data_IF_345249540708
#
_entry.id   IF_345249540708
#
_cell.length_a   1.000
_cell.length_b   1.000
_cell.length_c   1.000
_cell.angle_alpha   90.00
_cell.angle_beta   90.00
_cell.angle_gamma   90.00
#
_symmetry.space_group_name_H-M   'P 1'
#
loop_
_entity.id
_entity.type
_entity.pdbx_description
1 polymer ?
#
# COMPACT_ATOMS: atom_id res chain seq x y z
N UNK A 1 5.63 19.15 10.80
CA UNK A 1 6.43 18.14 10.19
C UNK A 1 7.15 17.01 11.13
N UNK A 2 7.27 17.55 12.64
CA UNK A 2 7.83 16.67 13.65
C UNK A 2 6.58 15.58 13.62
N UNK A 3 5.50 15.85 13.82
CA UNK A 3 4.35 14.78 14.25
C UNK A 3 4.73 13.55 13.77
N UNK A 4 4.88 13.66 12.46
CA UNK A 4 5.13 12.24 11.28
C UNK A 4 6.60 11.56 11.53
N UNK A 5 7.47 12.72 11.76
CA UNK A 5 8.85 11.87 12.17
C UNK A 5 9.18 11.54 13.25
N UNK A 6 8.39 11.95 14.18
CA UNK A 6 8.52 11.38 15.98
C UNK A 6 7.39 10.17 15.82
N UNK A 7 6.56 9.80 15.13
CA UNK A 7 5.90 8.74 15.24
C UNK A 7 6.21 7.56 14.83
N UNK A 8 6.94 8.22 12.99
CA UNK A 8 8.06 6.88 12.73
C UNK A 8 9.13 6.16 13.61
N UNK A 9 9.88 7.64 14.39
CA UNK A 9 10.93 6.97 14.96
C UNK A 9 10.13 6.32 16.09
N UNK A 10 9.12 6.87 16.64
CA UNK A 10 8.76 6.19 17.89
C UNK A 10 8.22 4.40 17.28
N UNK A 11 7.96 4.32 16.06
CA UNK A 11 7.61 3.00 15.46
C UNK A 11 8.98 2.18 15.67
N UNK A 12 9.91 2.97 14.81
CA UNK A 12 11.16 2.39 14.91
C UNK A 12 11.49 1.72 16.07
N UNK A 13 11.76 2.92 16.94
CA UNK A 13 12.51 1.97 18.21
C UNK A 13 11.68 1.53 19.16
N UNK A 14 10.59 1.79 18.90
CA UNK A 14 9.56 0.31 19.92
C UNK A 14 9.52 -1.13 19.26
N UNK A 15 9.37 -1.22 17.95
CA UNK A 15 8.87 -2.77 17.65
C UNK A 15 9.83 -3.26 16.54
N UNK A 16 10.91 -2.32 16.23
CA UNK A 16 11.99 -2.91 15.17
C UNK A 16 11.00 -3.64 13.93
N UNK A 17 9.76 -2.81 13.17
CA UNK A 17 9.69 -3.70 12.41
C UNK A 17 10.15 -4.04 10.71
N UNK A 18 9.63 -5.62 10.51
CA UNK A 18 10.56 -5.80 9.21
C UNK A 18 10.41 -4.97 7.95
N UNK A 19 9.19 -4.14 7.91
CA UNK A 19 8.70 -3.08 7.02
C UNK A 19 8.11 -2.12 7.40
N UNK A 20 8.33 -0.92 6.55
CA UNK A 20 7.66 0.59 6.87
C UNK A 20 6.89 0.62 5.35
N UNK A 21 6.12 0.65 5.55
CA UNK A 21 5.21 0.62 4.67
C UNK A 21 4.30 2.06 4.81
N UNK A 22 4.32 3.17 3.94
CA UNK A 22 4.07 4.14 3.92
C UNK A 22 2.91 4.21 2.71
N UNK A 23 1.95 5.52 3.11
CA UNK A 23 0.81 5.38 2.19
C UNK A 23 0.43 7.34 1.88
N UNK A 24 0.21 7.87 0.55
CA UNK A 24 0.07 8.64 0.24
C UNK A 24 1.23 9.59 0.21
N UNK A 25 2.22 9.38 0.07
CA UNK A 25 3.66 10.26 0.40
C UNK A 25 3.80 10.62 1.57
N UNK A 26 5.18 11.02 1.50
CA UNK A 26 5.55 11.76 2.90
C UNK A 26 5.57 13.33 2.81
N UNK A 27 5.18 14.19 4.19
CA UNK A 27 5.65 15.25 3.99
C UNK A 27 6.60 16.11 3.55
N UNK A 28 6.49 17.10 3.03
CA UNK A 28 7.46 17.20 2.72
C UNK A 28 8.77 17.96 3.54
N UNK A 29 9.84 16.82 3.91
CA UNK A 29 10.67 16.93 5.14
C UNK A 29 12.55 16.82 4.76
N UNK A 30 13.24 17.48 4.43
CA UNK A 30 14.59 17.42 4.24
C UNK A 30 14.92 15.81 4.72
N UNK A 31 14.83 15.49 5.93
CA UNK A 31 14.92 14.88 7.17
C UNK A 31 15.01 13.17 6.65
N UNK A 32 13.74 13.02 5.92
CA UNK A 32 13.41 11.61 5.31
C UNK A 32 14.44 10.92 4.98
N UNK A 33 15.65 11.46 4.36
CA UNK A 33 16.90 10.10 4.13
C UNK A 33 17.39 10.02 5.50
N UNK A 34 17.54 10.28 6.56
CA UNK A 34 18.26 10.65 7.75
C UNK A 34 16.84 9.34 8.73
N UNK A 35 15.80 9.63 8.53
CA UNK A 35 14.31 8.72 8.59
C UNK A 35 14.75 7.18 7.98
N UNK A 36 15.03 6.32 7.25
CA UNK A 36 15.54 5.53 6.57
C UNK A 36 16.68 4.92 7.19
N UNK A 37 18.01 6.24 6.93
CA UNK A 37 19.54 5.62 7.57
C UNK A 37 19.12 4.99 9.08
N UNK A 38 18.65 5.91 9.74
CA UNK A 38 18.06 5.31 11.25
C UNK A 38 17.19 4.24 11.27
N UNK A 39 16.17 4.02 10.61
CA UNK A 39 15.68 2.17 10.32
C UNK A 39 16.55 1.17 9.52
N UNK A 40 17.33 1.20 9.07
CA UNK A 40 17.95 0.53 8.34
C UNK A 40 19.49 0.13 9.62
N UNK A 41 19.81 1.35 10.31
CA UNK A 41 21.07 1.13 11.32
C UNK A 41 19.83 0.05 12.41
N UNK A 42 18.69 0.22 12.90
CA UNK A 42 17.93 -0.62 14.11
C UNK A 42 17.11 -1.40 13.41
N UNK A 43 17.30 -2.01 12.10
CA UNK A 43 16.67 -3.06 11.31
C UNK A 43 17.30 -3.07 10.25
N UNK A 44 18.69 -4.52 9.56
CA UNK A 44 19.53 -3.97 8.81
C UNK A 44 18.63 -4.41 7.57
N UNK A 45 17.84 -5.78 7.82
CA UNK A 45 17.15 -6.22 6.43
C UNK A 45 15.89 -6.24 6.78
N UNK A 46 15.61 -4.61 7.27
CA UNK A 46 14.14 -4.28 6.85
C UNK A 46 14.18 -3.48 5.31
N UNK A 47 12.92 -3.75 4.91
CA UNK A 47 12.50 -3.12 3.72
C UNK A 47 11.91 -1.62 3.95
N UNK A 48 11.64 -0.74 2.89
CA UNK A 48 10.63 0.04 2.66
C UNK A 48 9.91 0.12 1.14
N UNK A 49 9.18 0.36 1.24
CA UNK A 49 7.72 0.48 0.01
C UNK A 49 8.17 1.61 -0.55
N UNK A 50 7.51 2.21 -1.93
CA UNK A 50 7.83 3.38 -3.16
C UNK A 50 6.96 4.41 -2.41
N UNK A 51 5.67 4.41 -1.67
CA UNK A 51 5.15 5.59 -1.07
C UNK A 51 5.09 6.77 -0.36
N UNK A 52 6.73 6.77 -0.62
CA UNK A 52 7.20 7.78 0.12
C UNK A 52 7.78 9.27 -0.59
N UNK A 53 6.89 9.16 -1.77
CA UNK A 53 7.31 10.82 -2.94
C UNK A 53 6.35 11.77 -1.73
N UNK A 54 6.73 13.11 -2.08
CA UNK A 54 6.21 14.07 -1.53
C UNK A 54 5.64 15.04 -2.39
N UNK A 55 4.05 15.10 -2.23
CA UNK A 55 3.39 15.78 -3.15
C UNK A 55 3.75 17.48 -2.42
N UNK A 56 3.89 18.52 -3.91
CA UNK A 56 4.37 20.17 -3.77
C UNK A 56 3.40 20.58 -2.50
N UNK A 57 3.97 21.25 -1.89
CA UNK A 57 3.36 22.37 -0.69
C UNK A 57 2.04 22.92 -1.32
N UNK A 58 2.19 23.54 -2.14
CA UNK A 58 1.17 24.45 -2.75
C UNK A 58 -0.04 23.79 -3.10
N UNK A 59 -0.07 22.50 -3.89
CA UNK A 59 -0.97 21.80 -3.93
C UNK A 59 -2.04 21.41 -2.44
N UNK A 60 -1.62 21.80 -1.41
CA UNK A 60 -2.19 21.96 0.42
C UNK A 60 -2.57 22.65 0.61
N UNK A 61 -2.01 24.03 -0.34
CA UNK A 61 -2.19 25.70 0.87
C UNK A 61 -3.10 26.45 -1.02
N UNK A 62 -3.24 25.82 -1.91
CA UNK A 62 -4.00 26.89 -3.47
C UNK A 62 -5.27 27.16 -3.10
N UNK A 63 -5.47 28.68 -2.71
CA UNK A 63 -6.84 29.56 -2.80
C UNK A 63 -7.76 29.07 -3.88
N UNK A 64 -7.36 28.49 -4.84
CA UNK A 64 -8.03 27.73 -6.01
C UNK A 64 -8.34 26.65 -5.91
N UNK A 65 -8.86 25.65 -4.90
CA UNK A 65 -9.09 24.65 -4.51
C UNK A 65 -10.44 24.33 -5.87
N UNK A 66 -11.07 25.08 -6.30
CA UNK A 66 -12.14 24.40 -7.10
C UNK A 66 -11.73 24.30 -8.37
N UNK A 67 -11.01 25.01 -8.72
CA UNK A 67 -10.18 24.93 -9.70
C UNK A 67 -8.78 24.00 -10.18
N UNK A 68 -8.46 23.25 -9.16
CA UNK A 68 -7.32 22.52 -8.65
C UNK A 68 -8.24 21.19 -8.86
N UNK A 69 -8.94 21.18 -8.16
CA UNK A 69 -10.36 19.84 -8.42
C UNK A 69 -10.53 19.92 -9.63
N UNK A 70 -11.18 20.50 -10.47
CA UNK A 70 -11.61 20.57 -12.04
C UNK A 70 -10.57 20.18 -12.76
N UNK A 71 -9.15 20.97 -12.54
CA UNK A 71 -7.72 20.45 -13.56
C UNK A 71 -7.56 18.74 -13.27
N UNK A 72 -7.60 18.47 -12.02
CA UNK A 72 -7.62 17.43 -11.47
C UNK A 72 -7.80 16.12 -11.45
N UNK A 73 -9.86 16.32 -11.94
CA UNK A 73 -11.00 15.54 -12.65
C UNK A 73 -10.64 15.26 -14.05
N UNK A 74 -9.89 16.38 -14.63
CA UNK A 74 -9.89 16.48 -16.02
C UNK A 74 -8.20 15.84 -16.36
N UNK A 75 -7.47 15.88 -15.86
CA UNK A 75 -5.82 15.06 -15.47
C UNK A 75 -6.05 13.43 -14.84
N UNK A 76 -7.26 13.67 -14.14
CA UNK A 76 -7.62 11.70 -13.99
C UNK A 76 -8.38 11.10 -15.26
N UNK A 77 -8.95 11.88 -15.70
CA UNK A 77 -10.32 11.43 -17.02
C UNK A 77 -9.37 11.38 -18.36
N UNK A 78 -8.06 11.38 -18.35
CA UNK A 78 -6.73 11.68 -19.33
C UNK A 78 -5.80 10.77 -18.61
N UNK A 79 -5.62 9.98 -17.84
CA UNK A 79 -4.51 8.60 -17.79
C UNK A 79 -4.47 8.29 -18.59
N UNK A 80 -3.26 8.98 -19.37
CA UNK A 80 -2.09 8.10 -19.99
C UNK A 80 -0.80 8.14 -18.91
N UNK A 81 -0.90 7.21 -18.42
CA UNK A 81 0.02 7.14 -17.20
C UNK A 81 1.99 8.10 -17.35
N UNK A 82 1.60 9.13 -16.79
CA UNK A 82 2.51 10.60 -17.11
C UNK A 82 3.25 10.85 -16.12
N UNK A 83 4.55 10.14 -15.74
CA UNK A 83 5.86 10.68 -15.00
C UNK A 83 5.62 10.97 -13.84
N UNK A 84 5.33 10.26 -12.22
CA UNK A 84 5.26 10.00 -11.54
C UNK A 84 7.10 10.47 -11.36
N UNK A 85 7.50 11.58 -10.31
CA UNK A 85 9.25 11.35 -10.27
C UNK A 85 9.59 10.04 -9.73
N UNK A 86 10.01 9.47 -10.24
CA UNK A 86 11.04 7.95 -9.18
C UNK A 86 11.00 8.13 -7.93
N UNK A 87 10.30 7.64 -6.80
CA UNK A 87 10.71 7.80 -5.38
C UNK A 87 12.30 7.34 -5.18
N UNK A 88 12.84 8.78 -4.73
CA UNK A 88 14.30 8.47 -4.45
C UNK A 88 15.16 7.17 -3.98
N UNK A 89 14.10 6.32 -3.11
CA UNK A 89 14.44 5.22 -2.27
C UNK A 89 13.42 4.31 -2.05
N UNK A 90 13.64 3.19 -2.53
CA UNK A 90 12.67 1.61 -2.11
C UNK A 90 13.23 0.81 -2.06
N UNK A 91 12.60 -0.42 -1.07
CA UNK A 91 13.31 -1.77 -1.58
C UNK A 91 12.07 -2.51 -2.79
N UNK A 92 11.02 -2.13 -3.12
CA UNK A 92 10.21 -2.78 -3.59
C UNK A 92 8.70 -1.73 -4.15
N UNK A 93 8.22 -2.19 -5.51
CA UNK A 93 7.32 -1.56 -6.19
C UNK A 93 5.81 -1.71 -5.33
N UNK A 94 4.81 -0.52 -5.40
CA UNK A 94 3.54 -1.07 -4.80
C UNK A 94 2.58 -1.20 -5.83
N UNK A 95 1.82 -2.11 -6.01
CA UNK A 95 0.56 -2.23 -6.35
C UNK A 95 -0.75 -2.49 -6.32
N UNK A 96 -1.53 -1.57 -6.78
CA UNK A 96 -3.03 -1.81 -6.33
C UNK A 96 -4.39 -2.46 -7.22
N UNK A 97 -5.05 -3.38 -6.43
CA UNK A 97 -6.01 -4.61 -7.31
C UNK A 97 -5.35 -4.86 -8.63
N UNK A 98 -5.88 -3.77 -9.45
CA UNK A 98 -6.02 -4.65 -11.15
C UNK A 98 -4.73 -4.16 -12.03
N UNK A 99 -3.83 -3.43 -10.73
CA UNK A 99 -2.44 -2.79 -12.00
C UNK A 99 -1.62 -3.71 -12.30
N UNK A 100 -1.14 -3.74 -13.35
CA UNK A 100 -0.69 -5.00 -14.30
C UNK A 100 1.42 -4.36 -14.07
N UNK A 101 2.20 -4.95 -13.56
CA UNK A 101 3.27 -4.93 -13.60
C UNK A 101 4.22 -5.01 -14.78
N UNK A 102 4.91 -4.02 -15.24
CA UNK A 102 5.85 -4.03 -16.41
C UNK A 102 7.26 -3.86 -16.09
N UNK A 103 7.70 -3.98 -14.61
CA UNK A 103 9.34 -3.39 -14.60
C UNK A 103 10.12 -4.81 -14.02
N UNK A 104 11.29 -4.24 -13.83
CA UNK A 104 12.04 -5.59 -13.69
C UNK A 104 12.57 -6.13 -11.60
N UNK A 105 12.10 -4.79 -11.45
CA UNK A 105 12.10 -4.39 -9.67
C UNK A 105 11.46 -5.62 -8.99
N UNK A 106 11.83 -5.34 -7.81
CA UNK A 106 10.52 -6.61 -6.46
C UNK A 106 9.55 -5.67 -6.65
N UNK A 107 8.07 -6.33 -6.34
CA UNK A 107 6.92 -5.76 -6.11
C UNK A 107 5.86 -6.89 -5.14
N UNK A 108 5.05 -5.33 -4.70
CA UNK A 108 4.18 -6.09 -3.96
C UNK A 108 2.87 -5.69 -4.63
N UNK A 109 1.82 -6.02 -4.86
CA UNK A 109 -0.06 -6.10 -4.86
C UNK A 109 -0.53 -6.18 -3.98
N UNK A 110 -1.28 -5.00 -3.83
CA UNK A 110 -1.75 -5.32 -2.35
C UNK A 110 -3.47 -4.95 -2.74
N UNK A 111 -4.60 -5.97 -2.27
CA UNK A 111 -5.96 -5.66 -2.33
C UNK A 111 -6.69 -6.09 -1.04
N UNK A 112 -8.03 -5.81 -0.81
CA UNK A 112 -9.12 -6.40 0.03
C UNK A 112 -9.37 -8.02 -0.80
N UNK A 113 -10.38 -8.41 0.38
CA UNK A 113 -10.77 -9.54 -0.04
C UNK A 113 -12.18 -9.25 -0.64
N UNK A 114 -12.75 -7.94 -0.50
CA UNK A 114 -14.04 -7.73 -1.10
C UNK A 114 -13.59 -5.81 -1.92
N UNK A 115 -14.32 -5.18 -2.38
CA UNK A 115 -13.75 -3.77 -2.85
C UNK A 115 -13.82 -2.69 -1.76
N UNK A 116 -12.95 -3.12 -0.45
CA UNK A 116 -12.84 -2.04 0.30
C UNK A 116 -11.19 -2.91 1.30
N UNK A 117 -10.93 -1.84 1.86
CA UNK A 117 -9.68 -2.20 2.71
C UNK A 117 -9.85 -2.30 4.25
N UNK A 118 -10.84 -1.20 4.56
CA UNK A 118 -11.47 -1.10 6.14
C UNK A 118 -12.96 -2.25 5.63
N UNK A 119 -13.18 -2.46 6.83
CA UNK A 119 -14.80 -3.35 6.94
C UNK A 119 -15.68 -3.08 6.68
N UNK A 120 -16.69 -3.02 6.07
CA UNK A 120 -17.51 -2.73 4.87
C UNK A 120 -18.91 -3.38 5.18
N UNK A 121 -19.64 -3.19 5.83
CA UNK A 121 -20.65 -4.08 6.21
C UNK A 121 -21.78 -4.10 4.86
N UNK A 122 -21.68 -3.54 4.02
CA UNK A 122 -22.59 -3.71 2.85
C UNK A 122 -21.96 -4.67 2.13
N UNK A 123 -20.60 -5.07 1.69
CA UNK A 123 -20.17 -6.20 1.10
C UNK A 123 -21.14 -7.39 1.31
N UNK A 124 -21.76 -7.82 -0.06
CA UNK A 124 -22.07 -9.10 -0.54
C UNK A 124 -21.32 -10.01 -0.54
N UNK A 125 -21.41 -11.39 -0.33
CA UNK A 125 -20.75 -12.42 -1.01
C UNK A 125 -20.53 -12.62 -2.52
N UNK A 126 -20.78 -12.05 -2.95
CA UNK A 126 -20.12 -11.86 -4.89
C UNK A 126 -19.24 -10.67 -4.75
N UNK A 127 -18.98 -9.98 -3.89
CA UNK A 127 -18.28 -8.87 -3.69
C UNK A 127 -16.74 -9.55 -3.29
N UNK A 128 -17.07 -10.43 -2.89
CA UNK A 128 -15.17 -11.14 -2.24
C UNK A 128 -14.84 -11.90 -3.50
N UNK A 129 -13.74 -12.02 -2.96
CA UNK A 129 -13.02 -12.71 -3.83
C UNK A 129 -12.60 -14.19 -3.07
N UNK A 130 -12.25 -15.47 -3.91
CA UNK A 130 -12.13 -16.55 -3.35
C UNK A 130 -10.80 -17.13 -3.74
N UNK A 131 -10.94 -17.48 -2.61
CA UNK A 131 -9.35 -18.47 -2.12
C UNK A 131 -8.90 -18.80 -3.63
N UNK A 132 -9.44 -19.99 -4.96
CA UNK A 132 -8.64 -19.98 -5.83
C UNK A 132 -7.98 -18.77 -6.51
N UNK A 133 -8.72 -17.69 -6.77
CA UNK A 133 -8.26 -16.62 -7.38
C UNK A 133 -7.35 -16.01 -6.79
N UNK A 134 -7.29 -16.04 -5.32
CA UNK A 134 -6.30 -15.53 -4.70
C UNK A 134 -5.23 -16.46 -5.03
N UNK A 135 -5.10 -17.66 -4.88
CA UNK A 135 -3.90 -18.10 -5.74
C UNK A 135 -3.39 -18.15 -6.75
N UNK A 136 -4.49 -17.92 -8.09
CA UNK A 136 -4.34 -17.42 -9.18
C UNK A 136 -3.40 -15.75 -9.27
N UNK A 137 -3.67 -14.87 -8.11
CA UNK A 137 -2.97 -13.43 -8.16
C UNK A 137 -1.68 -13.95 -7.78
N UNK A 138 -1.21 -14.67 -6.85
CA UNK A 138 -0.13 -15.51 -6.41
C UNK A 138 0.49 -15.83 -7.33
N UNK A 139 0.15 -16.66 -8.25
CA UNK A 139 0.48 -17.44 -8.91
C UNK A 139 1.21 -16.50 -10.15
N UNK A 140 0.25 -15.48 -10.56
CA UNK A 140 0.84 -14.23 -11.43
C UNK A 140 2.10 -13.82 -11.22
N UNK A 141 1.76 -13.40 -10.11
CA UNK A 141 2.95 -12.46 -9.77
C UNK A 141 4.11 -12.76 -9.32
N UNK A 142 4.45 -14.04 -8.74
CA UNK A 142 5.61 -14.50 -8.11
C UNK A 142 6.73 -14.97 -8.88
N UNK A 143 6.42 -15.30 -10.60
CA UNK A 143 7.30 -15.09 -11.31
C UNK A 143 8.03 -14.53 -11.64
N UNK A 144 7.39 -13.01 -11.36
CA UNK A 144 7.83 -11.62 -12.07
C UNK A 144 8.58 -10.93 -10.63
N UNK A 145 8.85 -11.66 -9.73
CA UNK A 145 9.41 -10.73 -8.63
C UNK A 145 8.63 -9.83 -7.67
N UNK A 146 7.20 -10.57 -7.95
CA UNK A 146 5.68 -10.17 -6.94
C UNK A 146 5.28 -10.83 -5.81
N UNK A 147 4.97 -10.20 -4.78
CA UNK A 147 4.17 -10.65 -4.13
C UNK A 147 2.60 -10.60 -3.35
N UNK A 148 2.27 -10.95 -2.99
CA UNK A 148 1.14 -10.59 -2.77
C UNK A 148 0.69 -9.84 -0.74
N UNK A 149 0.04 -8.91 -0.82
CA UNK A 149 -0.46 -8.64 0.42
C UNK A 149 -1.57 -8.29 0.39
N UNK A 150 -2.46 -9.36 0.85
CA UNK A 150 -4.01 -9.60 0.86
C UNK A 150 -4.75 -9.00 2.24
N UNK A 151 -5.00 -8.10 2.21
CA UNK A 151 -5.78 -7.34 3.24
C UNK A 151 -7.40 -7.57 4.15
N UNK A 152 -6.73 -8.45 5.16
CA UNK A 152 -8.09 -8.62 5.99
C UNK A 152 -9.21 -7.10 7.03
N UNK A 153 -10.29 -6.39 6.55
CA UNK A 153 -10.73 -5.89 6.99
C UNK A 153 -11.52 -6.27 8.78
N UNK A 154 -10.92 -5.84 9.69
CA UNK A 154 -11.79 -6.60 10.87
C UNK A 154 -13.05 -5.44 11.19
N UNK A 155 -13.77 -6.41 11.82
CA UNK A 155 -15.08 -5.60 12.53
C UNK A 155 -14.79 -4.70 13.59
N UNK A 156 -15.82 -3.30 13.95
CA UNK A 156 -15.05 -2.81 15.57
C UNK A 156 -15.42 -3.37 16.53
N UNK A 157 -15.09 -4.73 16.87
CA UNK A 157 -14.25 -5.41 18.14
C UNK A 157 -13.72 -6.02 17.83
N UNK A 158 -12.96 -6.33 16.41
CA UNK A 158 -11.71 -6.77 16.70
C UNK A 158 -11.53 -8.24 15.82
N UNK A 159 -12.86 -8.77 15.43
CA UNK A 159 -13.40 -10.17 14.92
C UNK A 159 -13.26 -9.60 13.40
N UNK A 160 -12.54 -10.82 12.96
CA UNK A 160 -12.43 -11.18 11.58
C UNK A 160 -14.14 -11.29 11.23
N UNK A 161 -14.29 -11.03 9.49
CA UNK A 161 -15.47 -11.37 9.43
C UNK A 161 -15.83 -12.67 8.91
N UNK A 162 -17.10 -13.64 9.19
CA UNK A 162 -16.91 -14.51 8.22
C UNK A 162 -16.30 -15.55 7.38
N UNK A 163 -16.97 -14.45 6.30
CA UNK A 163 -16.74 -14.92 4.79
C UNK A 163 -15.26 -14.83 4.42
N UNK A 164 -14.16 -13.48 4.86
CA UNK A 164 -13.25 -13.17 5.50
C UNK A 164 -12.12 -14.28 5.84
N UNK A 165 -12.48 -14.63 7.08
CA UNK A 165 -11.85 -15.96 7.87
C UNK A 165 -12.37 -17.12 7.02
N UNK A 166 -13.16 -17.26 6.13
CA UNK A 166 -13.36 -18.78 5.42
C UNK A 166 -12.15 -18.71 3.96
N UNK A 167 -12.21 -17.62 3.64
CA UNK A 167 -11.40 -17.68 2.44
C UNK A 167 -9.63 -17.56 3.05
N UNK A 168 -9.52 -17.33 4.33
CA UNK A 168 -8.26 -17.88 4.56
C UNK A 168 -8.13 -19.15 5.47
N UNK A 169 -9.21 -19.69 5.52
CA UNK A 169 -9.00 -21.06 5.92
C UNK A 169 -9.12 -22.05 4.53
N UNK A 170 -10.03 -21.83 3.85
CA UNK A 170 -9.68 -22.26 2.45
C UNK A 170 -8.25 -22.67 1.92
N UNK A 171 -7.33 -20.94 2.08
CA UNK A 171 -6.14 -20.47 1.52
C UNK A 171 -5.06 -21.93 1.94
N UNK A 172 -5.09 -21.91 3.68
CA UNK A 172 -4.75 -22.50 4.29
C UNK A 172 -4.80 -24.03 4.20
N UNK A 173 -5.66 -24.81 3.51
CA UNK A 173 -6.22 -26.31 3.40
C UNK A 173 -5.08 -26.28 2.23
N UNK A 174 -4.62 -27.31 2.82
CA UNK A 174 -3.79 -28.06 1.23
C UNK A 174 -4.46 -28.67 0.56
N UNK A 175 -4.31 -28.12 -0.81
CA UNK A 175 -5.10 -28.67 -2.10
C UNK A 175 -4.57 -30.81 -1.68
N UNK A 176 -5.37 -31.30 -2.24
CA UNK A 176 -4.95 -32.73 -2.73
C UNK A 176 -3.81 -32.51 -3.54
#
# INVERSE_FOLDING_TARGET
>A
MDYAWDQWHELINRYHPDILWSDIGYPVDPRLPQLFKDFYQAVPEGMVNDRWGSYPNWLRHSFNKPLFNLGAKIVTGRSNKGKDTPPLYYDYRTLEYTADWHGTDYFETTRGMDKSFGYNQYSRPQDYITADEVRQIVAKVRPQKGRLLLNVGPEKDGSIPPYQEKILRDLAAQQP
#
